data_IF_749286849547
#
_entry.id   IF_749286849547
#
_cell.length_a   1.000
_cell.length_b   1.000
_cell.length_c   1.000
_cell.angle_alpha   90.00
_cell.angle_beta   90.00
_cell.angle_gamma   90.00
#
_symmetry.space_group_name_H-M   'P 1'
#
loop_
_entity.id
_entity.type
_entity.pdbx_description
1 polymer ?
#
# COMPACT_ATOMS: atom_id res chain seq x y z
N UNK A 1 7.46 -6.77 16.15
CA UNK A 1 6.02 -7.48 15.98
C UNK A 1 4.74 -7.13 15.93
N UNK A 2 3.84 -6.23 15.19
CA UNK A 2 2.60 -5.21 15.59
C UNK A 2 1.74 -6.71 15.88
N UNK A 3 0.78 -6.66 16.75
CA UNK A 3 -0.61 -6.86 16.91
C UNK A 3 -1.55 -6.30 15.86
N UNK A 4 -2.64 -6.82 15.34
CA UNK A 4 -3.46 -5.89 14.87
C UNK A 4 -5.10 -6.22 14.97
N UNK A 5 -5.77 -5.42 15.27
CA UNK A 5 -7.45 -6.22 15.15
C UNK A 5 -7.90 -5.54 14.35
N UNK A 6 -9.45 -6.28 13.68
CA UNK A 6 -9.99 -6.22 12.68
C UNK A 6 -10.92 -5.51 13.13
N UNK A 7 -11.85 -4.26 12.84
CA UNK A 7 -12.82 -3.68 12.97
C UNK A 7 -13.85 -3.84 11.95
N UNK A 8 -14.80 -4.90 12.21
CA UNK A 8 -15.84 -5.45 11.23
C UNK A 8 -17.41 -4.52 11.87
N UNK A 9 -17.63 -3.55 10.73
CA UNK A 9 -19.19 -2.96 10.40
C UNK A 9 -20.23 -4.15 10.65
N UNK A 10 -21.31 -4.60 11.49
CA UNK A 10 -22.27 -5.52 11.41
C UNK A 10 -23.03 -5.36 10.17
N UNK A 11 -22.92 -4.28 9.18
CA UNK A 11 -23.69 -4.00 8.47
C UNK A 11 -23.65 -3.61 6.68
N UNK A 12 -21.50 -3.71 6.36
CA UNK A 12 -21.45 -4.05 4.85
C UNK A 12 -19.53 -4.52 5.99
N UNK A 13 -19.59 -5.71 5.35
CA UNK A 13 -18.21 -6.40 5.55
C UNK A 13 -17.26 -6.31 4.69
N UNK A 14 -17.40 -5.29 3.82
CA UNK A 14 -16.60 -4.77 2.90
C UNK A 14 -15.45 -3.36 3.27
N UNK A 15 -16.22 -3.04 4.24
CA UNK A 15 -15.42 -1.62 4.91
C UNK A 15 -14.60 -2.13 6.26
N UNK A 16 -14.03 -3.50 6.17
CA UNK A 16 -13.13 -3.71 7.51
C UNK A 16 -11.98 -2.98 7.22
N UNK A 17 -11.76 -2.46 8.56
CA UNK A 17 -10.47 -1.69 9.16
C UNK A 17 -9.53 -2.53 9.72
N UNK A 18 -8.28 -2.89 9.57
CA UNK A 18 -7.01 -2.58 10.88
C UNK A 18 -6.38 -1.48 11.39
N UNK A 19 -6.96 -1.74 12.94
CA UNK A 19 -6.74 -0.84 13.60
C UNK A 19 -5.35 -1.48 14.71
N UNK A 20 -4.55 -0.11 15.33
CA UNK A 20 -3.67 -0.86 16.30
C UNK A 20 -4.03 -0.96 17.85
N UNK A 21 -5.08 -1.78 17.80
CA UNK A 21 -5.57 -1.96 18.90
C UNK A 21 -5.42 -3.22 19.38
N UNK A 22 -5.24 -4.13 20.66
CA UNK A 22 -4.37 -5.15 20.69
C UNK A 22 -6.05 -5.94 20.08
N UNK A 23 -5.47 -6.84 19.38
CA UNK A 23 -6.49 -8.00 18.77
C UNK A 23 -5.85 -9.51 18.46
N UNK A 24 -6.51 -9.96 17.41
CA UNK A 24 -6.31 -11.53 17.70
C UNK A 24 -5.15 -11.86 16.57
N UNK A 25 -5.15 -10.88 15.30
CA UNK A 25 -4.40 -10.81 14.53
C UNK A 25 -2.71 -10.77 14.54
N UNK A 26 -1.89 -11.57 14.09
CA UNK A 26 -0.39 -10.99 14.42
C UNK A 26 -0.21 -10.25 13.12
N UNK A 27 0.47 -8.82 13.08
CA UNK A 27 1.11 -8.36 12.06
C UNK A 27 2.73 -8.43 11.68
N UNK A 28 3.06 -8.67 11.23
CA UNK A 28 4.31 -9.13 10.36
C UNK A 28 4.59 -8.02 8.97
N UNK A 29 5.85 -7.74 9.08
CA UNK A 29 5.88 -6.63 7.60
C UNK A 29 6.25 -7.42 6.33
N UNK A 30 6.14 -7.09 5.19
CA UNK A 30 6.34 -7.72 4.19
C UNK A 30 8.52 -8.24 4.32
N UNK A 31 8.71 -7.21 4.67
CA UNK A 31 9.87 -7.43 4.74
C UNK A 31 10.74 -8.61 5.44
N UNK A 32 9.74 -8.96 6.74
CA UNK A 32 9.78 -10.18 7.46
C UNK A 32 9.51 -11.62 6.75
N UNK A 33 8.22 -11.19 6.49
CA UNK A 33 7.52 -12.39 6.00
C UNK A 33 8.10 -13.08 4.82
N UNK A 34 8.17 -12.14 3.70
CA UNK A 34 8.44 -12.72 2.60
C UNK A 34 10.23 -12.94 1.94
N UNK A 35 10.49 -14.09 1.87
CA UNK A 35 11.95 -14.01 1.49
C UNK A 35 12.61 -14.15 -0.10
N UNK A 36 11.54 -14.82 -0.62
CA UNK A 36 11.64 -14.47 -2.02
C UNK A 36 11.21 -13.44 -3.62
N UNK A 37 11.81 -13.25 -4.10
CA UNK A 37 12.17 -11.77 -4.55
C UNK A 37 10.50 -11.49 -5.29
N UNK A 38 10.14 -10.38 -4.36
CA UNK A 38 8.79 -10.00 -5.01
C UNK A 38 8.89 -8.91 -6.41
N UNK A 39 8.14 -9.36 -7.61
CA UNK A 39 7.96 -8.73 -8.91
C UNK A 39 6.43 -7.50 -8.72
N UNK A 40 5.37 -8.04 -8.03
CA UNK A 40 4.47 -7.24 -8.04
C UNK A 40 4.02 -6.73 -6.73
N UNK A 41 3.68 -5.44 -6.44
CA UNK A 41 2.87 -5.38 -4.58
C UNK A 41 1.43 -4.67 -4.98
N UNK A 42 0.34 -5.03 -4.94
CA UNK A 42 -1.42 -4.63 -5.01
C UNK A 42 -1.59 -3.95 -3.90
N UNK A 43 -2.11 -2.83 -3.17
CA UNK A 43 -2.05 -2.63 -2.16
C UNK A 43 -3.45 -1.93 -2.31
N UNK A 44 -4.96 -2.02 -1.05
CA UNK A 44 -5.96 -1.25 -1.40
C UNK A 44 -6.76 -1.86 0.37
N UNK A 45 -5.83 -1.03 1.57
CA UNK A 45 -5.77 -2.12 2.27
C UNK A 45 -6.71 -0.55 3.57
N UNK A 46 -7.26 0.53 2.98
CA UNK A 46 -8.20 1.08 3.39
C UNK A 46 -7.29 2.00 4.79
N UNK A 47 -6.32 2.63 3.89
CA UNK A 47 -5.30 3.72 4.74
C UNK A 47 -4.38 3.22 5.13
N UNK A 48 -3.67 2.37 5.12
CA UNK A 48 -2.45 1.48 6.10
C UNK A 48 -1.87 1.12 5.03
N UNK A 49 -1.62 1.74 3.49
CA UNK A 49 -0.80 1.51 2.33
C UNK A 49 0.55 2.28 2.72
N UNK A 50 0.39 3.41 3.18
CA UNK A 50 2.31 4.37 3.90
C UNK A 50 2.61 3.39 4.93
N UNK A 51 2.29 2.62 5.80
CA UNK A 51 2.47 1.71 7.04
C UNK A 51 3.35 0.61 6.14
N UNK A 52 2.31 -0.06 5.69
CA UNK A 52 2.42 -1.31 4.76
C UNK A 52 4.24 -0.97 3.70
N UNK A 53 4.09 0.15 3.38
CA UNK A 53 5.28 0.30 2.24
C UNK A 53 6.82 0.40 2.84
N UNK A 54 6.09 1.38 4.35
CA UNK A 54 7.66 0.96 5.41
C UNK A 54 8.33 -0.48 5.67
N UNK A 55 6.91 -1.74 5.60
CA UNK A 55 7.26 -2.65 6.08
C UNK A 55 7.78 -3.03 4.69
N UNK A 56 7.90 -2.85 3.26
CA UNK A 56 8.25 -3.46 2.45
C UNK A 56 9.97 -2.94 1.86
N UNK A 57 10.68 -1.83 2.77
CA UNK A 57 11.48 -1.29 2.11
C UNK A 57 12.55 -1.92 1.65
N UNK A 58 12.69 -3.28 2.07
CA UNK A 58 13.55 -4.29 1.25
C UNK A 58 13.14 -4.35 0.04
N UNK A 59 12.45 -4.97 -0.32
CA UNK A 59 11.77 -5.34 -1.09
C UNK A 59 11.90 -4.32 -2.55
N UNK A 60 11.35 -3.45 -1.84
CA UNK A 60 11.33 -1.89 -2.91
C UNK A 60 12.63 -1.95 -3.68
N UNK A 61 13.56 -1.69 -2.51
CA UNK A 61 14.61 -1.27 -2.26
C UNK A 61 15.38 -2.67 -4.07
N UNK A 62 15.31 -3.45 -3.44
CA UNK A 62 15.97 -4.51 -4.09
C UNK A 62 15.58 -5.56 -5.10
N UNK A 63 14.29 -5.29 -4.83
CA UNK A 63 13.56 -6.03 -6.42
C UNK A 63 12.72 -5.28 -6.81
N UNK A 64 12.41 -4.20 -6.69
CA UNK A 64 11.97 -2.89 -7.23
C UNK A 64 11.21 -3.49 -8.09
N UNK A 65 9.79 -3.87 -7.34
CA UNK A 65 8.95 -4.79 -7.50
C UNK A 65 7.56 -3.25 -8.58
N UNK A 66 6.69 -3.71 -9.16
CA UNK A 66 6.00 -2.87 -9.58
C UNK A 66 4.72 -2.75 -8.60
N UNK A 67 4.71 -1.40 -7.90
CA UNK A 67 3.81 -0.86 -7.01
C UNK A 67 1.85 -0.58 -7.91
N UNK A 68 0.94 -1.27 -7.39
CA UNK A 68 -0.73 -0.47 -7.57
C UNK A 68 -0.83 -0.53 -5.99
N UNK A 69 -0.87 0.74 -6.08
CA UNK A 69 -1.39 1.32 -4.73
C UNK A 69 -2.87 2.15 -4.92
N UNK A 70 -3.81 1.38 -3.76
CA UNK A 70 -5.00 2.57 -4.15
C UNK A 70 -4.62 4.04 -2.87
N UNK A 71 -4.92 4.90 -3.32
CA UNK A 71 -4.39 6.23 -2.31
C UNK A 71 -6.03 7.05 -2.50
N UNK A 72 -7.20 6.67 -2.43
CA UNK A 72 -8.04 7.92 -2.47
C UNK A 72 -8.38 7.90 -0.61
N UNK A 73 -8.00 6.75 -0.34
CA UNK A 73 -8.37 6.88 1.55
C UNK A 73 -8.03 8.37 2.20
N UNK A 74 -6.88 9.57 1.69
CA UNK A 74 -6.40 10.52 2.34
C UNK A 74 -5.55 11.18 1.48
N UNK A 75 -6.06 12.60 1.88
CA UNK A 75 -5.53 13.41 0.21
C UNK A 75 -4.20 13.66 0.26
N UNK A 76 -3.65 13.57 1.90
CA UNK A 76 -1.79 13.61 2.19
C UNK A 76 -1.29 12.02 1.18
N UNK A 77 -1.96 11.23 0.98
CA UNK A 77 -1.46 10.08 0.72
C UNK A 77 -0.81 9.79 -0.95
N UNK A 78 -1.77 11.06 -1.55
CA UNK A 78 -0.83 11.54 -3.11
C UNK A 78 0.34 11.72 -2.88
N UNK A 79 0.50 12.68 -2.02
CA UNK A 79 1.98 13.55 -2.05
C UNK A 79 2.70 12.45 -1.21
N UNK A 80 2.69 11.75 0.13
CA UNK A 80 3.92 11.45 0.96
C UNK A 80 4.01 9.50 0.46
N UNK A 81 3.11 8.57 -0.49
CA UNK A 81 3.73 8.00 -1.16
C UNK A 81 4.34 7.88 -2.15
N UNK A 82 4.84 8.36 -2.84
CA UNK A 82 4.99 8.85 -4.19
C UNK A 82 6.46 9.37 -3.56
N UNK A 83 6.39 10.39 -2.52
CA UNK A 83 7.73 10.65 -1.97
C UNK A 83 8.63 9.60 -1.29
N UNK A 84 7.85 8.69 -0.30
CA UNK A 84 8.72 7.20 0.55
C UNK A 84 8.70 6.44 -0.95
N UNK A 85 8.01 5.96 -1.75
CA UNK A 85 9.28 5.16 -2.63
C UNK A 85 10.46 5.91 -3.42
N UNK A 86 10.09 6.70 -3.45
CA UNK A 86 11.16 7.81 -4.19
C UNK A 86 12.32 7.44 -3.57
N UNK A 87 12.23 7.90 -1.93
CA UNK A 87 13.14 7.88 -1.07
C UNK A 87 13.83 6.19 -0.92
N UNK A 88 13.10 5.60 -1.30
CA UNK A 88 13.58 3.91 -0.83
C UNK A 88 14.62 3.98 -2.46
N UNK A 89 13.57 4.15 -3.57
CA UNK A 89 14.75 3.69 -4.81
C UNK A 89 14.06 4.87 -5.79
N UNK A 90 14.97 5.43 -6.21
CA UNK A 90 15.00 6.70 -7.40
C UNK A 90 14.32 6.00 -8.51
N UNK A 91 14.54 4.39 -8.97
CA UNK A 91 14.57 3.96 -10.16
C UNK A 91 12.85 3.77 -10.84
N UNK A 92 12.37 5.05 -9.99
CA UNK A 92 10.83 4.25 -10.33
C UNK A 92 10.45 5.72 -10.95
N UNK A 93 9.43 5.06 -12.03
CA UNK A 93 8.70 6.51 -12.42
C UNK A 93 7.05 6.14 -12.23
N UNK A 94 6.14 7.26 -12.18
CA UNK A 94 4.75 7.22 -10.96
C UNK A 94 3.92 7.82 -12.41
N UNK A 95 2.81 6.80 -11.90
CA UNK A 95 1.52 6.95 -12.88
C UNK A 95 0.19 6.99 -12.07
N UNK A 96 -0.66 8.19 -12.57
CA UNK A 96 -2.14 7.75 -11.72
C UNK A 96 -2.95 7.28 -12.74
N UNK A 97 -4.02 6.36 -12.59
CA UNK A 97 -5.14 6.08 -13.01
C UNK A 97 -6.16 5.89 -11.87
N UNK A 98 -7.53 6.65 -13.14
CA UNK A 98 -8.50 6.52 -12.42
C UNK A 98 -9.61 5.55 -12.49
N UNK A 99 -9.87 4.83 -11.88
CA UNK A 99 -10.92 3.62 -11.98
C UNK A 99 -12.32 3.91 -11.80
N UNK A 100 -12.58 5.02 -11.12
CA UNK A 100 -14.12 5.14 -10.15
C UNK A 100 -15.00 5.83 -11.35
N UNK A 101 -16.31 6.10 -11.38
CA UNK A 101 -17.49 6.65 -12.13
C UNK A 101 -17.57 7.97 -11.74
N UNK A 102 -18.44 8.78 -12.81
CA UNK A 102 -18.25 10.05 -12.64
C UNK A 102 -18.99 10.90 -11.80
N UNK A 103 -19.91 10.03 -10.47
CA UNK A 103 -20.32 10.62 -9.12
C UNK A 103 -19.40 10.36 -8.39
N UNK A 104 -18.55 9.10 -8.18
CA UNK A 104 -17.78 9.58 -6.91
C UNK A 104 -16.06 8.61 -7.30
N UNK A 105 -14.96 10.07 -6.69
CA UNK A 105 -13.68 9.57 -7.59
C UNK A 105 -13.23 8.54 -5.96
N UNK A 106 -13.46 7.66 -6.12
CA UNK A 106 -13.33 6.23 -5.74
C UNK A 106 -11.98 5.28 -5.32
N UNK A 107 -11.25 5.93 -6.68
CA UNK A 107 -10.41 4.80 -7.59
C UNK A 107 -9.85 5.01 -7.89
N UNK A 108 -8.73 5.71 -7.11
CA UNK A 108 -7.37 5.89 -7.55
C UNK A 108 -5.94 5.33 -7.35
N UNK A 109 -5.50 4.61 -8.50
CA UNK A 109 -4.31 4.14 -8.31
C UNK A 109 -3.15 4.69 -8.93
N UNK A 110 -2.28 4.89 -8.00
CA UNK A 110 -0.99 5.28 -7.81
C UNK A 110 -0.11 3.84 -8.57
N UNK A 111 0.20 3.44 -9.78
CA UNK A 111 0.75 3.03 -10.27
C UNK A 111 3.04 2.90 -10.75
N UNK A 112 3.83 2.26 -9.27
CA UNK A 112 5.13 2.91 -9.55
C UNK A 112 5.91 1.78 -10.63
N UNK A 113 6.36 1.97 -11.73
CA UNK A 113 7.07 1.03 -12.11
C UNK A 113 8.62 1.60 -12.26
N UNK A 114 9.34 0.52 -12.05
CA UNK A 114 10.91 0.78 -12.40
C UNK A 114 11.43 1.09 -13.91
N UNK A 115 12.27 2.22 -13.82
CA UNK A 115 12.41 2.59 -15.24
C UNK A 115 12.82 1.43 -16.55
N UNK A 116 12.53 2.04 -17.02
CA UNK A 116 13.78 0.72 -18.17
C UNK A 116 15.03 1.67 -18.57
N UNK A 117 15.92 0.60 -18.63
CA UNK A 117 17.39 0.82 -18.73
C UNK A 117 17.84 1.40 -19.76
#
# INVERSE_FOLDING_TARGET
MTTLSLNTSSVDNSANTISDAKGDIEAVTLDEDIKEKVDIIKMDIEGAEFKALEGAKKHIKNDSPTLLISIYHGFNDLIRIPKLIKSINKNYNFYLRYYGGNIFPTEIVLIAKKKAN
#
